data_IF_900506036090
#
_entry.id   IF_900506036090
#
_cell.length_a   1.000
_cell.length_b   1.000
_cell.length_c   1.000
_cell.angle_alpha   90.00
_cell.angle_beta   90.00
_cell.angle_gamma   90.00
#
_symmetry.space_group_name_H-M   'P 1'
#
loop_
_entity.id
_entity.type
_entity.pdbx_description
1 polymer ?
#
# COMPACT_ATOMS: atom_id res chain seq x y z
N UNK A 1 -15.74 -23.87 3.32
CA UNK A 1 -16.15 -22.91 2.29
C UNK A 1 -17.23 -22.82 2.87
N UNK A 2 -18.22 -23.76 2.38
CA UNK A 2 -19.74 -23.71 2.67
C UNK A 2 -20.01 -23.18 4.26
N UNK A 3 -19.92 -23.25 4.88
CA UNK A 3 -20.09 -22.79 6.45
C UNK A 3 -19.64 -21.04 6.48
N UNK A 4 -18.30 -21.13 5.79
CA UNK A 4 -18.08 -19.66 5.66
C UNK A 4 -18.65 -18.66 4.66
N UNK A 5 -19.09 -19.26 3.35
CA UNK A 5 -21.00 -19.13 2.40
C UNK A 5 -21.71 -18.45 3.13
N UNK A 6 -22.09 -19.29 3.94
CA UNK A 6 -23.43 -18.86 4.66
C UNK A 6 -23.66 -18.42 5.57
N UNK A 7 -22.59 -18.29 6.59
CA UNK A 7 -22.18 -17.29 7.53
C UNK A 7 -22.49 -15.95 6.83
N UNK A 8 -21.49 -15.32 5.36
CA UNK A 8 -21.89 -14.03 4.79
C UNK A 8 -22.84 -14.21 4.49
N UNK A 9 -23.63 -14.90 3.33
CA UNK A 9 -24.88 -14.24 3.72
C UNK A 9 -26.04 -14.02 4.26
N UNK A 10 -25.90 -14.24 5.71
CA UNK A 10 -26.72 -13.68 6.77
C UNK A 10 -26.75 -12.85 7.01
N UNK A 11 -25.54 -11.87 6.80
CA UNK A 11 -24.78 -10.47 6.60
C UNK A 11 -25.87 -9.64 5.36
N UNK A 12 -26.30 -10.77 4.65
CA UNK A 12 -26.71 -9.53 2.52
C UNK A 12 -27.79 -8.81 3.84
N UNK A 13 -27.87 -7.46 2.88
CA UNK A 13 -28.94 -6.61 3.52
C UNK A 13 -29.19 -6.01 4.86
N UNK A 14 -28.12 -6.31 6.00
CA UNK A 14 -27.86 -5.61 7.35
C UNK A 14 -26.71 -4.79 7.00
N UNK A 15 -26.00 -4.54 6.26
CA UNK A 15 -25.09 -3.85 6.21
C UNK A 15 -24.70 -3.63 4.45
N UNK A 16 -23.66 -2.12 3.86
CA UNK A 16 -23.79 -1.83 2.97
C UNK A 16 -22.30 -1.45 2.83
N UNK A 17 -21.83 -1.25 1.93
CA UNK A 17 -20.60 -1.05 1.41
C UNK A 17 -20.87 1.05 1.42
N UNK A 18 -19.84 1.32 2.18
CA UNK A 18 -19.70 3.12 2.59
C UNK A 18 -19.56 3.87 0.80
N UNK A 19 -21.02 4.82 0.75
CA UNK A 19 -21.13 4.86 -0.31
C UNK A 19 -21.31 6.96 -0.27
N UNK A 20 -21.17 6.94 1.01
CA UNK A 20 -22.00 8.66 1.44
C UNK A 20 -21.25 9.51 0.61
N UNK A 21 -19.49 9.71 0.17
CA UNK A 21 -19.45 10.61 -0.89
C UNK A 21 -18.93 10.49 -2.34
N UNK A 22 -19.57 8.84 -2.29
CA UNK A 22 -18.94 7.86 -3.48
C UNK A 22 -20.13 8.58 -5.06
N UNK A 23 -19.50 8.59 -6.22
CA UNK A 23 -20.43 9.24 -7.24
C UNK A 23 -19.23 8.39 -8.75
N UNK A 24 -20.48 8.23 -9.37
CA UNK A 24 -19.75 7.20 -10.72
C UNK A 24 -19.07 8.22 -11.34
N UNK A 25 -17.97 7.77 -12.10
CA UNK A 25 -17.14 7.86 -12.98
C UNK A 25 -16.61 9.44 -12.11
N UNK A 26 -16.46 9.61 -11.04
CA UNK A 26 -15.41 10.76 -10.24
C UNK A 26 -14.75 10.38 -9.50
N UNK A 27 -13.47 9.98 -10.03
CA UNK A 27 -12.16 9.79 -8.85
C UNK A 27 -12.05 10.39 -8.01
N UNK A 28 -11.93 11.23 -7.85
CA UNK A 28 -11.72 12.21 -6.53
C UNK A 28 -13.07 12.02 -5.30
N UNK A 29 -14.06 12.05 -6.15
CA UNK A 29 -15.08 11.15 -5.03
C UNK A 29 -15.18 10.04 -4.55
N UNK A 30 -14.68 8.69 -5.46
CA UNK A 30 -14.22 7.76 -5.26
C UNK A 30 -13.23 7.25 -4.02
N UNK A 31 -12.03 7.90 -4.20
CA UNK A 31 -11.13 8.52 -3.73
C UNK A 31 -11.32 8.40 -2.14
N UNK A 32 -12.19 9.92 -1.91
CA UNK A 32 -12.50 10.67 -1.03
C UNK A 32 -13.71 9.69 0.05
N UNK A 33 -14.60 9.49 -0.93
CA UNK A 33 -15.40 8.31 -0.53
C UNK A 33 -14.87 6.98 0.34
N UNK A 34 -13.69 6.41 -0.14
CA UNK A 34 -12.38 5.60 0.78
C UNK A 34 -12.07 6.13 1.49
N UNK A 35 -11.42 7.33 1.98
CA UNK A 35 -11.00 7.80 2.99
C UNK A 35 -11.46 8.12 4.27
N UNK A 36 -12.87 8.85 3.94
CA UNK A 36 -14.53 8.75 5.05
C UNK A 36 -14.67 7.72 5.34
N UNK A 37 -14.90 6.13 4.91
CA UNK A 37 -15.03 5.06 5.34
C UNK A 37 -14.30 4.83 6.76
N UNK A 38 -13.10 5.46 6.93
CA UNK A 38 -12.33 4.98 8.51
C UNK A 38 -12.31 5.91 8.92
N UNK A 39 -12.99 7.12 9.00
CA UNK A 39 -13.21 8.06 9.94
C UNK A 39 -14.83 7.88 9.92
N UNK A 40 -15.75 7.63 9.35
CA UNK A 40 -17.26 7.78 10.13
C UNK A 40 -17.82 6.48 11.27
N UNK A 41 -17.11 6.75 12.36
CA UNK A 41 -18.36 6.13 13.22
C UNK A 41 -19.64 5.22 13.11
N UNK A 42 -20.55 6.44 12.37
CA UNK A 42 -21.81 5.59 11.79
C UNK A 42 -21.66 4.85 10.43
N UNK A 43 -20.48 4.59 9.92
CA UNK A 43 -20.53 3.75 8.85
C UNK A 43 -21.45 2.49 8.29
N UNK A 44 -21.94 2.34 8.01
CA UNK A 44 -23.01 1.13 7.95
C UNK A 44 -21.87 -0.38 7.33
N UNK A 45 -21.01 -0.06 7.28
CA UNK A 45 -19.74 -0.63 6.53
C UNK A 45 -18.98 -1.54 7.88
N UNK A 46 -19.31 -0.64 9.03
CA UNK A 46 -18.86 -0.89 10.30
C UNK A 46 -19.44 -2.06 11.08
N UNK A 47 -18.78 -3.56 11.16
CA UNK A 47 -19.49 -4.74 12.02
C UNK A 47 -18.90 -5.18 13.30
N UNK A 48 -17.58 -4.72 13.32
CA UNK A 48 -16.69 -4.78 14.45
C UNK A 48 -15.39 -3.24 14.80
N UNK A 49 -15.95 -3.24 15.54
CA UNK A 49 -14.65 -1.86 15.93
C UNK A 49 -14.16 -1.60 17.05
N UNK A 50 -13.43 -1.42 17.43
CA UNK A 50 -12.41 -0.82 18.76
C UNK A 50 -12.21 0.69 18.38
N UNK A 51 -13.52 1.17 19.27
CA UNK A 51 -13.06 2.67 19.84
C UNK A 51 -12.43 2.80 20.90
N UNK A 52 -11.65 4.08 20.60
CA UNK A 52 -11.20 4.70 21.42
C UNK A 52 -11.37 6.42 22.16
N UNK A 53 -11.02 6.64 22.87
CA UNK A 53 -11.29 7.63 23.68
C UNK A 53 -9.94 8.61 24.68
N UNK A 54 -9.27 9.59 23.81
CA UNK A 54 -8.33 10.74 24.94
C UNK A 54 -9.03 11.16 25.87
N UNK A 55 -8.12 11.00 27.27
CA UNK A 55 -6.76 10.17 27.19
C UNK A 55 -6.59 8.65 27.56
N UNK A 56 -7.89 8.23 27.93
CA UNK A 56 -8.36 6.77 28.60
C UNK A 56 -7.57 6.00 27.55
N UNK A 57 -7.85 5.81 26.51
CA UNK A 57 -7.51 4.36 25.40
C UNK A 57 -6.96 4.98 24.65
N UNK A 58 -6.17 5.23 24.27
CA UNK A 58 -5.72 6.15 22.48
C UNK A 58 -4.03 4.77 21.97
N UNK A 59 -4.09 5.11 20.78
CA UNK A 59 -3.04 4.18 20.01
C UNK A 59 -1.91 5.60 19.54
N UNK A 60 -1.02 4.92 18.70
CA UNK A 60 0.02 5.91 18.00
C UNK A 60 0.25 5.78 17.14
N UNK A 61 -0.72 4.91 15.97
CA UNK A 61 -0.79 4.82 15.14
C UNK A 61 -0.38 6.20 13.83
N UNK A 62 -0.76 7.46 13.92
CA UNK A 62 -0.52 8.74 13.91
C UNK A 62 1.23 8.52 13.57
N UNK A 63 1.48 9.08 14.87
CA UNK A 63 2.81 8.91 15.19
C UNK A 63 3.74 8.11 14.76
N UNK A 64 3.51 6.78 14.41
CA UNK A 64 4.46 6.01 13.54
C UNK A 64 4.35 6.42 12.25
N UNK A 65 2.80 6.63 11.79
CA UNK A 65 2.73 5.85 10.13
C UNK A 65 2.88 7.81 9.19
N UNK A 66 2.74 8.68 9.77
CA UNK A 66 3.04 10.25 9.25
C UNK A 66 4.07 9.88 8.21
N UNK A 67 3.83 10.94 6.89
CA UNK A 67 4.88 11.26 5.82
C UNK A 67 5.87 12.42 6.69
N UNK A 68 7.35 11.62 6.86
CA UNK A 68 8.46 12.71 7.71
C UNK A 68 8.03 13.98 7.87
N UNK A 69 7.39 14.67 7.02
CA UNK A 69 7.25 16.30 7.15
C UNK A 69 6.42 16.72 8.02
N UNK A 70 4.98 15.62 8.26
CA UNK A 70 4.20 15.54 9.10
C UNK A 70 4.68 15.11 10.24
N UNK A 71 5.73 14.79 10.46
CA UNK A 71 5.97 14.29 11.85
C UNK A 71 5.80 15.29 13.20
N UNK A 72 5.76 14.82 14.41
CA UNK A 72 4.75 15.69 15.49
C UNK A 72 6.46 15.38 16.21
N UNK A 73 6.19 16.09 17.53
CA UNK A 73 7.35 16.38 18.64
C UNK A 73 8.16 15.16 19.54
N UNK A 74 7.45 13.80 18.97
CA UNK A 74 7.73 12.59 19.57
C UNK A 74 9.26 12.08 18.70
N UNK A 75 8.94 12.66 17.43
CA UNK A 75 10.10 12.01 16.18
C UNK A 75 9.95 11.01 15.81
N UNK A 76 9.06 10.18 15.63
CA UNK A 76 8.44 8.88 15.00
C UNK A 76 7.39 9.17 13.75
N UNK A 77 7.89 8.64 12.26
CA UNK A 77 7.12 8.66 11.22
C UNK A 77 7.60 7.86 10.37
N UNK A 78 6.65 6.78 9.33
CA UNK A 78 6.72 6.54 7.88
C UNK A 78 7.39 5.23 8.33
N UNK A 79 7.00 4.62 9.36
CA UNK A 79 7.33 3.13 10.12
C UNK A 79 6.77 2.02 8.63
N UNK A 80 5.48 2.34 8.33
CA UNK A 80 4.64 1.23 7.03
C UNK A 80 5.16 2.13 5.68
N UNK A 81 6.17 1.09 5.12
CA UNK A 81 6.21 1.88 3.28
C UNK A 81 5.70 0.81 2.68
N UNK A 82 4.51 0.92 2.15
CA UNK A 82 3.76 0.48 1.10
C UNK A 82 5.27 -0.04 -0.87
N UNK A 83 5.15 -1.37 -0.56
CA UNK A 83 6.02 -1.69 -1.90
C UNK A 83 5.29 -1.72 -3.07
N UNK A 84 6.39 -1.07 -4.01
CA UNK A 84 6.30 -1.11 -5.29
C UNK A 84 5.29 -2.39 -5.73
N UNK A 85 5.64 -3.50 -5.64
CA UNK A 85 5.29 -4.65 -5.84
C UNK A 85 3.64 -4.81 -5.71
N UNK A 86 3.25 -3.94 -4.41
CA UNK A 86 1.98 -3.61 -3.64
C UNK A 86 1.28 -2.66 -4.48
N UNK A 87 1.68 -1.73 -5.32
CA UNK A 87 1.37 -0.44 -5.97
C UNK A 87 0.54 -1.23 -7.09
N UNK A 88 1.89 -2.11 -7.74
CA UNK A 88 1.51 -2.79 -9.07
C UNK A 88 0.67 -3.62 -9.29
N UNK A 89 -0.18 -4.16 -8.44
CA UNK A 89 -1.40 -4.44 -8.42
C UNK A 89 -2.46 -3.54 -8.75
N UNK A 90 -2.42 -2.52 -8.28
CA UNK A 90 -3.91 -1.53 -8.98
C UNK A 90 -3.74 -1.08 -10.16
N UNK A 91 -4.52 -1.10 -11.11
CA UNK A 91 -4.47 -0.46 -12.37
C UNK A 91 -4.64 1.36 -12.76
N UNK A 92 -4.92 1.60 -13.81
CA UNK A 92 -4.97 2.86 -14.52
C UNK A 92 -3.36 4.01 -14.32
N UNK A 93 -2.30 3.68 -14.63
CA UNK A 93 -1.30 4.08 -14.55
C UNK A 93 -0.24 3.48 -15.54
N UNK A 94 0.42 3.58 -16.47
CA UNK A 94 1.13 3.10 -17.42
C UNK A 94 2.26 1.74 -16.70
N UNK A 95 1.87 0.21 -17.36
CA UNK A 95 1.93 -0.81 -17.13
C UNK A 95 3.34 -1.45 -18.63
N UNK A 96 4.14 -2.12 -17.93
CA UNK A 96 4.95 -3.02 -18.78
C UNK A 96 3.97 -3.77 -19.34
N UNK A 97 3.90 -5.37 -20.09
CA UNK A 97 3.70 -6.15 -20.57
C UNK A 97 3.08 -7.08 -19.56
N UNK A 98 4.44 -7.04 -18.39
CA UNK A 98 4.51 -8.26 -17.13
C UNK A 98 3.22 -7.41 -16.01
N UNK A 99 3.18 -6.18 -16.02
CA UNK A 99 2.05 -5.65 -15.18
C UNK A 99 3.00 -4.40 -14.04
N UNK A 100 4.28 -4.48 -14.60
CA UNK A 100 4.96 -3.75 -13.48
C UNK A 100 4.29 -2.35 -14.53
N UNK A 101 4.87 -1.36 -13.60
CA UNK A 101 5.13 0.15 -13.57
C UNK A 101 5.90 0.44 -14.71
N UNK A 102 5.01 1.30 -15.97
CA UNK A 102 6.10 1.55 -16.99
C UNK A 102 6.74 3.19 -16.70
N UNK A 103 8.10 3.00 -16.83
CA UNK A 103 8.88 4.00 -16.31
C UNK A 103 9.73 4.54 -17.49
N UNK A 104 9.94 3.36 -18.36
CA UNK A 104 10.78 4.07 -19.44
C UNK A 104 9.56 4.25 -20.93
N UNK A 105 10.19 4.61 -21.72
CA UNK A 105 9.72 5.32 -23.10
C UNK A 105 10.08 3.73 -23.99
N UNK A 106 9.79 3.75 -25.32
CA UNK A 106 10.23 2.91 -26.90
C UNK A 106 11.46 2.59 -26.67
N UNK A 107 12.31 3.83 -26.45
CA UNK A 107 13.73 3.72 -26.62
C UNK A 107 14.65 3.44 -25.78
N UNK A 108 14.04 3.40 -23.84
CA UNK A 108 14.66 2.69 -22.98
C UNK A 108 14.77 3.67 -22.01
N UNK A 109 14.47 5.51 -22.42
CA UNK A 109 14.88 6.43 -21.86
C UNK A 109 13.58 6.52 -20.85
N UNK A 110 14.13 7.43 -19.42
CA UNK A 110 13.02 7.69 -18.52
C UNK A 110 12.03 8.61 -19.16
N UNK A 111 10.66 8.43 -18.66
CA UNK A 111 9.71 9.32 -19.21
C UNK A 111 9.42 10.41 -17.92
N UNK A 112 10.03 11.60 -18.65
CA UNK A 112 9.62 13.29 -17.93
C UNK A 112 8.16 13.67 -17.87
N UNK A 113 7.98 13.80 -16.67
CA UNK A 113 7.01 14.54 -16.10
C UNK A 113 6.80 15.96 -15.48
N UNK A 114 5.92 16.58 -15.40
CA UNK A 114 5.93 18.20 -14.96
C UNK A 114 5.70 17.85 -13.45
N UNK A 115 5.09 16.94 -12.85
CA UNK A 115 5.18 16.44 -11.53
C UNK A 115 5.22 15.22 -11.01
N UNK A 116 5.76 14.43 -9.82
CA UNK A 116 5.54 13.24 -9.80
C UNK A 116 4.49 12.47 -9.65
N UNK A 117 2.91 13.27 -9.03
CA UNK A 117 1.59 12.35 -9.30
C UNK A 117 1.22 12.27 -10.58
N UNK A 118 2.07 13.06 -12.03
CA UNK A 118 1.38 12.95 -13.12
C UNK A 118 1.39 11.48 -13.79
N UNK A 119 1.92 10.33 -13.59
CA UNK A 119 2.18 9.11 -13.73
C UNK A 119 0.98 8.42 -13.28
N UNK A 120 0.77 8.82 -12.05
CA UNK A 120 -0.80 8.46 -11.29
C UNK A 120 -1.86 8.63 -11.48
N UNK A 121 -1.92 10.09 -12.95
CA UNK A 121 -3.13 10.64 -12.80
C UNK A 121 -4.29 9.95 -12.80
N UNK A 122 -4.37 9.14 -13.61
CA UNK A 122 -5.46 7.88 -13.82
C UNK A 122 -5.66 6.84 -13.09
N UNK A 123 -4.71 6.54 -11.38
CA UNK A 123 -4.85 5.05 -11.03
C UNK A 123 -6.17 4.82 -10.64
N UNK A 124 -6.59 3.68 -10.17
CA UNK A 124 -7.59 3.25 -9.18
C UNK A 124 -7.91 4.20 -7.98
N UNK A 125 -8.29 5.00 -7.68
CA UNK A 125 -8.77 5.81 -6.15
C UNK A 125 -8.54 5.26 -5.24
N UNK A 126 -8.51 4.27 -4.63
CA UNK A 126 -8.27 3.24 -3.73
C UNK A 126 -6.67 2.95 -3.10
N UNK A 127 -6.05 3.24 -4.55
CA UNK A 127 -4.60 3.44 -4.40
C UNK A 127 -4.03 4.85 -3.70
N UNK A 128 -4.53 5.58 -4.20
CA UNK A 128 -4.34 6.84 -3.19
C UNK A 128 -5.09 7.17 -1.93
N UNK A 129 -6.10 6.45 -1.94
CA UNK A 129 -6.81 6.49 -0.53
C UNK A 129 -5.92 5.64 0.81
N UNK A 130 -5.01 4.51 -0.37
CA UNK A 130 -4.49 3.77 1.08
C UNK A 130 -3.11 4.11 1.08
N UNK A 131 -2.28 4.72 0.26
CA UNK A 131 -1.20 5.42 -0.06
C UNK A 131 -0.71 6.57 -0.16
N UNK A 132 -0.11 7.05 0.49
CA UNK A 132 0.33 8.77 -0.11
C UNK A 132 1.80 8.29 -1.34
N UNK A 133 1.10 9.48 -1.98
CA UNK A 133 1.73 8.79 -3.41
C UNK A 133 2.86 9.97 -3.12
N UNK A 134 4.10 9.60 -4.15
CA UNK A 134 5.14 11.01 -4.28
C UNK A 134 4.37 12.82 -4.79
N UNK A 135 4.20 13.71 -3.56
CA UNK A 135 4.03 14.88 -4.66
C UNK A 135 2.04 14.86 -4.41
N UNK A 136 2.09 13.75 -3.52
CA UNK A 136 0.44 13.64 -3.49
C UNK A 136 0.29 14.98 -2.31
N UNK A 137 -1.18 15.28 -2.33
CA UNK A 137 -1.42 16.43 -0.67
C UNK A 137 -2.07 15.60 0.48
N UNK A 138 -1.32 16.35 1.18
CA UNK A 138 -2.39 15.99 2.63
C UNK A 138 -2.00 17.07 4.23
N UNK A 139 -2.71 17.76 4.51
CA UNK A 139 -2.88 18.60 5.30
C UNK A 139 -2.02 19.92 4.69
N UNK A 140 -2.74 19.88 3.56
CA UNK A 140 -2.37 21.30 2.33
C UNK A 140 -1.50 21.30 2.08
N UNK A 141 -0.37 20.24 1.68
CA UNK A 141 0.99 20.52 1.94
C UNK A 141 1.25 19.19 0.64
N UNK A 142 2.17 19.47 -0.23
CA UNK A 142 2.42 18.44 -1.04
C UNK A 142 3.69 17.34 0.32
N UNK A 143 3.26 16.37 -0.83
CA UNK A 143 4.05 15.42 -0.08
C UNK A 143 5.47 15.26 -0.36
N UNK A 144 6.55 15.62 0.12
CA UNK A 144 7.74 15.77 -0.84
C UNK A 144 8.48 14.85 -0.89
N UNK A 145 8.60 13.76 -2.04
CA UNK A 145 9.34 12.30 -1.77
C UNK A 145 9.96 11.86 -2.66
N UNK A 146 11.11 12.26 -2.76
CA UNK A 146 12.53 12.18 -3.83
C UNK A 146 13.51 11.07 -3.47
N UNK A 147 14.38 10.79 -4.33
CA UNK A 147 15.56 10.06 -4.02
C UNK A 147 16.73 11.13 -4.19
N UNK A 148 16.32 12.12 -5.14
CA UNK A 148 17.76 13.07 -5.33
C UNK A 148 17.47 13.95 -6.45
N UNK A 149 18.41 14.60 -7.02
CA UNK A 149 18.37 15.83 -8.28
C UNK A 149 19.16 15.23 -9.23
N UNK A 150 19.02 14.70 -10.16
CA UNK A 150 19.94 14.44 -11.05
C UNK A 150 20.55 15.83 -12.17
N UNK A 151 21.52 15.49 -11.89
CA UNK A 151 21.87 17.01 -12.40
C UNK A 151 22.81 16.88 -13.98
N UNK A 152 22.49 15.57 -14.19
CA UNK A 152 23.39 15.14 -15.79
C UNK A 152 22.15 16.17 -16.98
N UNK A 153 23.19 15.62 -18.06
CA UNK A 153 21.76 16.64 -19.21
C UNK A 153 20.93 15.38 -19.69
N UNK A 154 19.79 16.04 -19.74
CA UNK A 154 18.23 15.58 -20.38
C UNK A 154 18.30 15.57 -21.73
N UNK A 155 19.23 16.84 -22.72
CA UNK A 155 19.34 16.13 -24.01
C UNK A 155 19.70 14.70 -24.39
N UNK A 156 18.58 14.32 -25.37
CA UNK A 156 18.80 13.25 -26.09
C UNK A 156 18.01 12.14 -24.98
N UNK A 157 17.45 12.30 -24.14
CA UNK A 157 17.22 11.18 -22.70
C UNK A 157 17.75 11.06 -22.01
N UNK A 158 17.08 10.77 -21.04
CA UNK A 158 17.81 9.63 -19.52
C UNK A 158 17.90 8.52 -19.49
N UNK A 159 18.86 7.64 -19.47
CA UNK A 159 19.13 6.19 -19.71
C UNK A 159 19.01 5.74 -18.36
N UNK A 160 18.42 4.73 -18.13
CA UNK A 160 18.59 3.91 -16.91
C UNK A 160 19.70 4.00 -16.24
N UNK A 161 19.52 4.60 -15.03
CA UNK A 161 20.91 4.74 -14.24
C UNK A 161 21.18 4.24 -13.47
N UNK A 162 20.95 2.66 -13.45
CA UNK A 162 21.51 1.01 -13.21
C UNK A 162 20.72 0.12 -13.83
N UNK A 163 21.63 -1.16 -14.31
CA UNK A 163 21.26 -2.15 -14.94
C UNK A 163 19.91 -2.49 -14.11
N UNK A 164 19.30 -3.78 -15.00
CA UNK A 164 17.90 -4.08 -14.54
C UNK A 164 18.44 -5.12 -13.27
N UNK A 165 17.49 -5.15 -12.05
CA UNK A 165 17.75 -5.88 -11.20
C UNK A 165 18.87 -5.63 -10.10
N UNK A 166 19.05 -4.33 -10.43
CA UNK A 166 20.63 -4.13 -9.40
C UNK A 166 20.08 -3.79 -8.00
N UNK A 167 20.77 -4.02 -6.85
CA UNK A 167 20.32 -3.40 -5.62
C UNK A 167 21.86 -2.68 -5.41
N UNK A 168 22.66 -2.10 -6.12
CA UNK A 168 23.86 -1.58 -5.47
C UNK A 168 23.31 0.26 -5.68
N UNK A 169 23.80 0.75 -4.90
CA UNK A 169 23.51 2.23 -4.35
C UNK A 169 23.63 2.99 -6.10
N UNK A 170 23.10 3.87 -5.68
CA UNK A 170 22.66 5.10 -7.18
C UNK A 170 24.42 5.59 -7.48
N UNK A 171 24.97 5.85 -8.43
CA UNK A 171 26.19 6.52 -8.99
C UNK A 171 26.18 8.15 -8.15
N UNK A 172 26.83 8.77 -8.10
CA UNK A 172 27.67 9.88 -7.48
C UNK A 172 27.40 11.25 -8.37
N UNK A 173 27.96 10.24 -9.62
CA UNK A 173 28.02 11.09 -11.07
C UNK A 173 26.37 11.58 -11.24
N UNK A 174 26.43 13.09 -11.48
CA UNK A 174 24.90 14.04 -11.92
C UNK A 174 23.78 13.38 -10.94
N UNK A 175 24.40 13.19 -9.49
CA UNK A 175 23.20 12.66 -8.72
C UNK A 175 23.53 13.33 -7.55
N UNK A 176 22.96 14.05 -7.18
CA UNK A 176 22.77 15.18 -5.99
C UNK A 176 21.70 14.69 -4.60
N UNK A 177 21.96 13.81 -3.80
CA UNK A 177 21.22 12.87 -2.72
C UNK A 177 21.60 13.33 -1.16
N UNK A 178 20.63 12.89 -0.40
CA UNK A 178 20.52 13.43 1.04
C UNK A 178 20.82 11.71 1.88
N UNK A 179 21.49 12.46 3.18
CA UNK A 179 21.91 11.07 3.91
C UNK A 179 20.73 10.90 4.85
N UNK A 180 20.47 12.19 4.95
CA UNK A 180 18.99 12.74 6.19
C UNK A 180 18.49 14.61 5.86
N UNK A 181 17.67 14.70 6.60
CA UNK A 181 17.00 15.13 6.29
C UNK A 181 17.24 16.98 7.09
N UNK A 182 18.50 16.72 7.67
CA UNK A 182 19.31 18.05 7.63
C UNK A 182 20.34 17.89 6.05
N UNK A 183 19.39 18.75 5.09
CA UNK A 183 20.01 18.45 3.75
C UNK A 183 20.90 19.76 3.17
N UNK A 184 21.73 19.36 2.60
CA UNK A 184 22.28 21.05 1.84
C UNK A 184 21.65 21.51 0.65
N UNK A 185 20.72 22.34 0.55
CA UNK A 185 20.00 22.46 -0.40
C UNK A 185 21.10 22.60 -1.74
N UNK A 186 20.64 22.34 -2.80
CA UNK A 186 21.59 22.26 -4.30
C UNK A 186 20.63 23.28 -4.80
N UNK A 187 21.83 24.52 -6.09
CA UNK A 187 21.67 25.47 -6.07
C UNK A 187 20.98 24.80 -7.97
N UNK A 188 19.84 25.22 -7.88
CA UNK A 188 19.43 24.55 -9.54
C UNK A 188 19.67 25.51 -10.99
N UNK A 189 20.01 25.45 -12.11
CA UNK A 189 19.89 26.46 -12.59
C UNK A 189 19.56 27.50 -12.86
N UNK A 190 18.93 28.00 -12.28
CA UNK A 190 17.85 29.12 -12.66
C UNK A 190 18.13 29.98 -11.24
N UNK A 191 19.34 29.48 -10.41
CA UNK A 191 19.52 30.23 -9.30
C UNK A 191 18.67 29.67 -7.74
N UNK A 192 17.43 29.37 -7.92
CA UNK A 192 16.64 28.55 -6.74
C UNK A 192 17.29 27.52 -5.73
N UNK A 193 17.10 27.21 -4.49
CA UNK A 193 17.30 26.20 -3.96
C UNK A 193 16.37 25.30 -3.49
N UNK A 194 17.08 23.96 -3.73
CA UNK A 194 16.43 22.96 -3.91
C UNK A 194 16.57 21.59 -2.67
N UNK A 195 15.86 21.15 -2.12
CA UNK A 195 16.39 20.01 -1.24
C UNK A 195 16.05 18.64 -2.06
N UNK A 196 17.32 17.83 -1.77
CA UNK A 196 17.65 16.77 -2.87
C UNK A 196 16.56 15.82 -2.75
N UNK A 197 16.42 15.46 -1.53
CA UNK A 197 15.59 14.41 -1.35
C UNK A 197 13.74 15.06 -1.14
N UNK A 198 13.70 16.54 -0.76
CA UNK A 198 12.45 17.12 -0.32
C UNK A 198 12.42 16.30 0.76
N UNK A 199 11.12 16.85 1.95
CA UNK A 199 11.21 16.26 3.09
C UNK A 199 10.69 15.67 3.90
N UNK A 200 9.93 14.39 3.04
CA UNK A 200 9.76 12.88 3.01
C UNK A 200 10.02 11.55 2.63
N UNK A 201 11.26 12.51 1.85
CA UNK A 201 12.13 11.67 0.78
C UNK A 201 12.52 10.27 1.21
N UNK A 202 13.85 9.71 -0.03
CA UNK A 202 14.29 8.30 0.70
C UNK A 202 15.58 8.85 0.53
N UNK A 203 16.29 9.07 2.05
CA UNK A 203 17.53 9.11 2.81
C UNK A 203 18.58 8.24 2.41
N UNK A 204 19.80 8.16 2.27
CA UNK A 204 20.88 7.67 1.73
C UNK A 204 21.30 6.74 3.61
N UNK A 205 21.43 7.48 4.51
CA UNK A 205 21.34 7.21 5.66
C UNK A 205 20.64 7.30 6.97
N UNK A 206 19.31 7.36 6.69
CA UNK A 206 18.22 7.52 7.83
C UNK A 206 17.10 6.90 7.20
N UNK A 207 16.60 5.79 7.92
CA UNK A 207 15.29 5.24 7.43
C UNK A 207 13.76 5.62 7.67
N UNK A 208 14.05 6.78 8.64
CA UNK A 208 12.50 7.01 9.59
C UNK A 208 11.72 8.25 8.34
N UNK A 209 11.93 8.08 6.75
CA UNK A 209 11.20 8.75 5.83
C UNK A 209 10.62 7.67 5.16
N UNK A 210 9.90 7.96 3.75
CA UNK A 210 9.24 6.88 2.62
C UNK A 210 10.58 6.16 1.77
N UNK A 211 10.57 5.40 2.29
CA UNK A 211 12.57 4.71 1.60
C UNK A 211 12.04 3.50 0.93
N UNK A 212 10.17 3.43 0.18
CA UNK A 212 10.35 2.92 -1.03
C UNK A 212 9.59 3.37 -2.33
N UNK A 213 9.87 5.10 -1.56
CA UNK A 213 9.21 5.74 -2.80
C UNK A 213 7.69 6.02 -1.89
N UNK A 214 6.97 5.73 -0.93
CA UNK A 214 5.44 5.17 -0.56
C UNK A 214 5.52 5.61 0.66
N UNK A 215 4.42 6.42 1.49
CA UNK A 215 4.13 6.15 2.74
C UNK A 215 2.54 5.67 2.62
N UNK A 216 2.03 4.78 3.57
CA UNK A 216 0.76 4.56 4.35
C UNK A 216 -0.52 5.94 4.12
N UNK A 217 -1.46 6.07 3.71
CA UNK A 217 -2.14 6.81 3.43
C UNK A 217 -4.06 6.23 4.42
N UNK A 218 -4.01 5.20 4.65
CA UNK A 218 -5.02 4.57 5.60
C UNK A 218 -5.17 4.56 6.62
N UNK A 219 -5.83 4.97 7.77
CA UNK A 219 -6.03 5.61 8.88
C UNK A 219 -5.17 6.69 9.66
N UNK A 220 -4.26 7.44 8.87
CA UNK A 220 -3.96 8.27 9.31
C UNK A 220 -5.01 10.08 9.20
N UNK A 221 -5.06 10.11 10.39
CA UNK A 221 -5.88 11.21 10.42
C UNK A 221 -5.55 12.51 9.45
N UNK A 222 -6.14 13.23 8.89
CA UNK A 222 -5.87 14.31 7.91
C UNK A 222 -6.04 15.52 9.00
N UNK A 223 -6.97 15.09 9.93
CA UNK A 223 -7.52 16.70 10.53
C UNK A 223 -6.55 16.84 11.92
N UNK A 224 -5.85 15.97 12.35
CA UNK A 224 -5.01 15.99 13.90
C UNK A 224 -3.87 17.14 13.50
N UNK A 225 -4.08 17.86 14.62
CA UNK A 225 -2.91 19.00 14.34
C UNK A 225 -1.50 18.17 14.12
N UNK A 226 -0.48 18.76 13.49
CA UNK A 226 0.90 18.18 13.44
C UNK A 226 1.16 18.29 15.26
N UNK A 227 1.10 19.12 15.52
CA UNK A 227 1.78 19.15 17.18
C UNK A 227 1.41 18.39 18.17
N UNK A 228 0.23 17.51 17.79
CA UNK A 228 -0.77 16.38 18.29
C UNK A 228 -0.71 15.05 17.54
N UNK A 229 0.37 14.64 16.87
CA UNK A 229 0.78 13.79 16.01
C UNK A 229 2.25 13.05 17.05
N UNK A 230 1.23 12.58 18.53
CA UNK A 230 2.26 12.04 19.06
C UNK A 230 1.75 10.27 19.67
N UNK A 231 3.15 10.02 20.09
CA UNK A 231 2.32 8.30 20.59
C UNK A 231 1.21 8.88 21.56
N UNK A 232 0.22 7.70 21.96
CA UNK A 232 -1.11 8.03 22.89
C UNK A 232 -2.14 8.93 22.77
N UNK A 233 -1.73 9.46 21.91
CA UNK A 233 -2.89 10.97 21.58
C UNK A 233 -3.59 10.18 20.34
N UNK A 234 -3.74 9.22 19.45
CA UNK A 234 -4.70 9.13 18.93
C UNK A 234 -5.86 8.61 18.96
N UNK A 235 -7.21 9.14 19.25
CA UNK A 235 -8.57 8.58 19.41
C UNK A 235 -9.52 7.61 18.43
N UNK A 236 -8.92 7.74 17.08
CA UNK A 236 -9.12 7.34 15.99
C UNK A 236 -9.69 5.65 15.86
N UNK A 237 -10.99 5.54 15.70
CA UNK A 237 -11.79 4.26 15.76
C UNK A 237 -10.43 3.13 14.76
N UNK A 238 -10.36 2.15 14.88
CA UNK A 238 -10.14 0.80 14.42
C UNK A 238 -11.08 -0.03 14.13
N UNK A 239 -11.14 -0.57 12.94
CA UNK A 239 -11.93 -1.37 12.47
C UNK A 239 -11.56 -2.40 11.90
N UNK A 240 -12.26 -3.81 13.18
CA UNK A 240 -11.69 -4.72 13.37
C UNK A 240 -12.33 -6.16 11.90
N UNK A 241 -13.46 -5.47 11.93
CA UNK A 241 -14.55 -6.04 10.85
C UNK A 241 -15.39 -5.57 10.15
N UNK A 242 -15.47 -5.00 8.64
CA UNK A 242 -16.23 -4.69 7.84
C UNK A 242 -16.63 -5.29 6.73
N UNK A 243 -17.89 -4.74 6.25
CA UNK A 243 -18.80 -5.28 5.27
C UNK A 243 -17.98 -6.11 4.31
N UNK A 244 -16.94 -5.14 3.79
CA UNK A 244 -16.73 -5.62 2.37
C UNK A 244 -15.36 -6.56 2.63
N UNK A 245 -15.07 -6.96 3.83
CA UNK A 245 -14.29 -8.37 4.26
C UNK A 245 -15.37 -9.03 4.13
N UNK A 246 -16.71 -9.33 4.24
CA UNK A 246 -17.80 -10.23 4.15
C UNK A 246 -18.01 -10.61 2.69
N UNK A 247 -18.02 -9.45 1.74
CA UNK A 247 -18.49 -10.03 0.76
C UNK A 247 -17.29 -10.12 0.02
N UNK A 248 -15.95 -10.03 0.74
CA UNK A 248 -14.52 -10.79 -0.54
C UNK A 248 -14.24 -12.38 0.47
N UNK A 249 -14.74 -12.33 1.69
CA UNK A 249 -15.10 -13.99 2.25
C UNK A 249 -16.20 -14.40 1.43
N UNK A 250 -17.49 -14.15 1.73
CA UNK A 250 -18.51 -14.43 0.58
C UNK A 250 -17.58 -15.44 -1.02
N UNK A 251 -16.99 -14.45 -1.82
CA UNK A 251 -16.33 -14.32 -2.57
C UNK A 251 -15.67 -15.49 -2.89
N UNK A 252 -14.93 -15.27 -2.52
CA UNK A 252 -13.13 -16.27 -1.87
C UNK A 252 -14.16 -18.01 -1.72
N UNK A 253 -15.22 -17.80 -1.02
CA UNK A 253 -15.69 -19.16 -0.48
C UNK A 253 -16.88 -19.78 -1.48
N UNK A 254 -17.50 -18.46 -2.67
CA UNK A 254 -18.52 -19.15 -3.32
C UNK A 254 -17.28 -19.79 -4.94
N UNK A 255 -16.37 -19.00 -5.05
CA UNK A 255 -15.41 -19.35 -5.54
C UNK A 255 -15.23 -20.70 -6.06
N UNK A 256 -14.36 -21.27 -4.18
CA UNK A 256 -14.02 -22.33 -4.31
C UNK A 256 -14.94 -23.66 -4.27
N UNK A 257 -16.01 -23.14 -3.90
CA UNK A 257 -17.06 -24.18 -3.53
C UNK A 257 -17.47 -24.36 -5.51
N UNK A 258 -17.07 -23.16 -6.53
CA UNK A 258 -17.63 -23.69 -8.00
C UNK A 258 -16.91 -25.04 -8.14
N UNK A 259 -15.47 -24.19 -8.18
CA UNK A 259 -14.08 -25.13 -8.28
C UNK A 259 -14.12 -26.20 -7.77
N UNK A 260 -14.98 -26.68 -6.73
CA UNK A 260 -15.46 -27.84 -6.38
C UNK A 260 -16.18 -28.70 -6.49
N UNK A 261 -16.89 -27.90 -7.38
CA UNK A 261 -17.77 -28.61 -8.78
C UNK A 261 -19.29 -29.10 -7.85
N UNK A 262 -19.43 -27.85 -6.56
CA UNK A 262 -20.84 -27.95 -5.75
C UNK A 262 -22.01 -27.12 -7.03
N UNK A 263 -22.98 -27.58 -6.76
CA UNK A 263 -24.14 -27.24 -7.60
C UNK A 263 -24.97 -25.77 -7.17
N UNK A 264 -25.11 -25.03 -7.84
CA UNK A 264 -25.24 -23.63 -7.38
C UNK A 264 -25.16 -22.37 -8.56
N UNK A 265 -25.20 -20.85 -8.19
CA UNK A 265 -24.88 -19.93 -9.34
C UNK A 265 -23.76 -19.25 -7.97
N UNK A 266 -22.64 -20.12 -7.66
CA UNK A 266 -21.60 -19.49 -6.92
C UNK A 266 -20.73 -19.04 -7.49
N UNK A 267 -20.49 -19.40 -8.62
CA UNK A 267 -19.51 -18.59 -9.48
C UNK A 267 -20.07 -17.06 -9.87
N UNK A 268 -21.46 -16.99 -10.20
CA UNK A 268 -21.60 -15.74 -10.39
C UNK A 268 -22.01 -14.98 -9.20
N UNK A 269 -22.23 -15.41 -8.10
CA UNK A 269 -22.59 -14.91 -6.75
C UNK A 269 -20.77 -14.61 -6.33
N UNK A 270 -19.86 -14.54 -6.26
CA UNK A 270 -18.10 -14.29 -6.54
C UNK A 270 -18.53 -12.83 -7.59
N UNK A 271 -18.59 -13.42 -8.45
CA UNK A 271 -18.37 -12.53 -9.37
C UNK A 271 -19.18 -11.20 -9.24
N UNK A 272 -20.23 -11.18 -8.42
CA UNK A 272 -21.13 -9.89 -8.02
C UNK A 272 -20.59 -9.64 -7.17
N UNK A 273 -20.28 -10.40 -6.08
CA UNK A 273 -19.20 -9.75 -4.61
C UNK A 273 -18.49 -9.18 -5.18
N UNK A 274 -17.28 -9.13 -5.97
CA UNK A 274 -16.28 -8.75 -6.39
C UNK A 274 -16.63 -7.48 -6.99
N UNK A 275 -17.39 -7.21 -7.95
CA UNK A 275 -17.91 -6.15 -8.76
C UNK A 275 -18.39 -5.13 -7.96
N UNK A 276 -18.94 -5.33 -6.85
CA UNK A 276 -19.24 -4.69 -5.95
C UNK A 276 -18.49 -4.03 -4.87
N UNK A 277 -17.17 -4.56 -4.76
CA UNK A 277 -16.12 -3.89 -4.39
C UNK A 277 -14.98 -2.87 -5.23
N UNK A 278 -14.93 -3.43 -6.17
CA UNK A 278 -14.16 -2.92 -7.53
C UNK A 278 -15.36 -1.61 -7.73
N UNK A 279 -16.42 -1.73 -7.78
CA UNK A 279 -17.37 -0.44 -8.35
C UNK A 279 -16.94 0.75 -7.33
N UNK A 280 -17.26 0.41 -5.87
CA UNK A 280 -17.29 1.02 -4.75
C UNK A 280 -15.54 1.58 -4.62
N UNK A 281 -14.61 1.34 -4.92
CA UNK A 281 -12.87 1.28 -5.51
C UNK A 281 -12.74 2.36 -6.60
N UNK A 282 -13.43 2.31 -7.59
CA UNK A 282 -13.53 2.81 -8.59
C UNK A 282 -12.13 2.31 -9.71
N UNK A 283 -12.48 0.71 -9.73
CA UNK A 283 -11.65 -0.20 -10.18
C UNK A 283 -12.48 -0.50 -11.09
N UNK A 284 -11.92 -1.08 -12.55
CA UNK A 284 -12.42 -1.77 -13.59
C UNK A 284 -13.14 -2.95 -13.61
N UNK A 285 -14.67 -2.74 -13.69
CA UNK A 285 -15.49 -4.05 -13.35
C UNK A 285 -15.02 -5.44 -14.43
N UNK A 286 -14.74 -6.25 -13.67
CA UNK A 286 -15.20 -7.69 -14.34
C UNK A 286 -16.43 -7.54 -15.30
N UNK A 287 -16.46 -7.78 -17.25
CA UNK A 287 -17.31 -7.35 -17.91
C UNK A 287 -18.26 -8.93 -17.32
N UNK A 288 -17.72 -9.97 -16.84
CA UNK A 288 -18.65 -11.30 -17.06
C UNK A 288 -18.24 -12.14 -15.99
N UNK A 289 -18.82 -12.72 -15.33
CA UNK A 289 -18.62 -13.98 -14.26
C UNK A 289 -17.32 -15.36 -15.17
N UNK A 290 -17.26 -15.52 -16.50
CA UNK A 290 -16.43 -16.21 -16.76
C UNK A 290 -14.92 -15.97 -16.60
N UNK A 291 -14.63 -13.98 -16.25
CA UNK A 291 -13.47 -13.22 -16.37
C UNK A 291 -12.93 -13.64 -15.09
N UNK A 292 -14.06 -14.00 -13.81
CA UNK A 292 -13.35 -14.72 -12.60
C UNK A 292 -12.79 -16.03 -12.71
N UNK A 293 -12.09 -16.42 -13.94
CA UNK A 293 -11.39 -17.55 -13.91
C UNK A 293 -10.33 -18.28 -12.76
N UNK A 294 -9.73 -17.11 -12.25
CA UNK A 294 -8.49 -18.12 -11.18
C UNK A 294 -8.80 -16.85 -9.64
N UNK A 295 -8.61 -17.78 -8.78
CA UNK A 295 -9.01 -17.66 -7.10
C UNK A 295 -8.13 -16.14 -7.41
N UNK A 296 -6.91 -16.35 -7.83
CA UNK A 296 -5.75 -14.67 -7.60
C UNK A 296 -6.32 -13.39 -7.92
N UNK A 297 -7.40 -13.43 -8.51
CA UNK A 297 -8.01 -12.19 -8.88
C UNK A 297 -8.92 -12.02 -7.52
N UNK A 298 -9.79 -13.17 -7.04
CA UNK A 298 -10.36 -12.79 -5.47
C UNK A 298 -9.01 -12.08 -5.04
N UNK A 299 -8.06 -12.55 -4.71
CA UNK A 299 -6.88 -12.78 -3.49
C UNK A 299 -6.35 -11.31 -3.98
N UNK A 300 -5.91 -11.02 -5.00
CA UNK A 300 -5.07 -9.73 -5.32
C UNK A 300 -6.20 -8.44 -5.33
N UNK A 301 -7.68 -8.77 -5.01
CA UNK A 301 -8.67 -7.29 -4.86
C UNK A 301 -8.58 -7.64 -3.18
N UNK A 302 -8.94 -8.51 -2.72
CA UNK A 302 -8.68 -8.88 -1.13
C UNK A 302 -7.14 -8.21 -0.72
N UNK A 303 -6.36 -8.05 -1.44
CA UNK A 303 -4.90 -7.47 -1.15
C UNK A 303 -5.44 -5.94 -0.88
N UNK A 304 -5.70 -5.31 -2.21
CA UNK A 304 -5.98 -3.89 -2.64
C UNK A 304 -6.96 -3.61 -1.22
N UNK A 305 -8.02 -4.21 -1.12
CA UNK A 305 -9.28 -3.91 -0.25
C UNK A 305 -8.55 -3.48 0.79
N UNK A 306 -8.24 -4.51 1.37
CA UNK A 306 -7.59 -5.08 2.81
C UNK A 306 -6.53 -4.47 3.63
N UNK A 307 -5.75 -3.99 2.43
CA UNK A 307 -4.53 -2.72 2.64
C UNK A 307 -4.33 -2.40 3.68
N UNK A 308 -3.09 -3.05 4.88
CA UNK A 308 -2.97 -2.07 6.49
C UNK A 308 -4.24 -2.33 7.42
N UNK A 309 -4.92 -3.41 7.15
CA UNK A 309 -5.99 -3.82 7.82
C UNK A 309 -5.88 -4.95 8.69
N UNK A 310 -4.03 -5.68 8.71
CA UNK A 310 -4.01 -6.90 9.79
C UNK A 310 -4.25 -7.91 9.12
N UNK A 311 -4.69 -7.96 7.55
CA UNK A 311 -5.39 -9.04 7.07
C UNK A 311 -4.27 -10.14 6.26
N UNK A 312 -2.86 -9.44 5.71
CA UNK A 312 -1.99 -10.08 4.86
C UNK A 312 -1.29 -11.17 5.31
N UNK A 313 -0.73 -10.77 6.79
CA UNK A 313 -0.30 -12.04 6.72
C UNK A 313 -0.95 -13.48 7.58
N UNK A 314 -2.02 -13.05 7.77
CA UNK A 314 -2.91 -14.14 7.72
C UNK A 314 -3.61 -14.93 7.00
N UNK A 315 -3.49 -14.26 5.78
CA UNK A 315 -4.17 -14.43 4.64
C UNK A 315 -3.47 -15.55 3.78
N UNK A 316 -1.61 -14.79 3.83
CA UNK A 316 -0.56 -15.79 3.19
C UNK A 316 -0.73 -16.98 3.88
N UNK A 317 -0.50 -17.04 4.81
CA UNK A 317 -0.51 -18.11 5.63
C UNK A 317 -2.26 -18.64 5.45
N UNK A 318 -2.94 -18.59 5.38
CA UNK A 318 -3.72 -19.83 5.25
C UNK A 318 -3.78 -20.01 3.30
N UNK A 319 -3.67 -19.12 2.61
CA UNK A 319 -3.39 -19.58 1.42
C UNK A 319 -2.54 -20.96 0.98
N UNK A 320 -1.18 -20.68 2.64
CA UNK A 320 0.19 -21.54 2.37
C UNK A 320 0.61 -21.21 0.90
N UNK A 321 1.08 -19.75 0.79
CA UNK A 321 1.51 -19.05 -0.36
C UNK A 321 2.76 -18.06 0.60
N UNK A 322 2.95 -17.86 1.90
CA UNK A 322 4.04 -17.25 2.22
C UNK A 322 5.27 -17.54 2.17
N UNK A 323 5.58 -18.67 2.54
CA UNK A 323 7.12 -19.57 2.24
C UNK A 323 7.31 -19.48 0.94
N UNK A 324 6.37 -19.20 -0.17
CA UNK A 324 6.80 -18.96 -1.87
C UNK A 324 6.75 -17.35 -1.89
N UNK A 325 6.19 -16.66 -1.19
CA UNK A 325 6.13 -15.11 -1.83
C UNK A 325 7.59 -14.60 -0.94
N UNK A 326 7.91 -15.23 0.76
CA UNK A 326 8.69 -14.81 1.17
C UNK A 326 9.85 -15.69 1.02
N UNK A 327 10.85 -15.93 0.03
CA UNK A 327 11.57 -16.90 0.28
C UNK A 327 12.90 -15.96 -0.63
N UNK A 328 13.59 -15.74 -0.11
CA UNK A 328 14.83 -14.54 -0.19
C UNK A 328 14.59 -13.57 -0.88
N UNK A 329 13.32 -13.24 -1.19
CA UNK A 329 12.17 -12.42 -1.76
C UNK A 329 12.96 -10.75 -1.31
N UNK A 330 13.18 -10.03 -2.34
CA UNK A 330 13.31 -8.60 -2.65
C UNK A 330 12.62 -7.89 -3.37
N UNK A 331 11.89 -6.35 -2.53
CA UNK A 331 11.05 -5.95 -3.11
C UNK A 331 11.64 -4.64 -4.05
N UNK A 332 10.55 -4.20 -4.69
CA UNK A 332 10.84 -3.21 -5.50
C UNK A 332 10.60 -1.62 -4.60
N UNK A 333 10.90 -0.71 -5.58
CA UNK A 333 11.10 0.73 -5.06
C UNK A 333 10.24 1.39 -5.87
N UNK A 334 9.91 2.53 -5.30
CA UNK A 334 10.10 3.85 -7.18
C UNK A 334 10.42 4.82 -5.97
N UNK A 335 11.53 5.21 -7.04
CA UNK A 335 12.56 6.55 -7.19
C UNK A 335 12.33 7.64 -7.45
N UNK A 336 11.16 8.30 -6.95
CA UNK A 336 11.58 10.10 -8.23
C UNK A 336 12.63 10.59 -8.57
N UNK A 337 13.14 11.40 -9.09
CA UNK A 337 14.13 12.20 -9.25
C UNK A 337 13.82 13.12 -9.83
N UNK A 338 13.82 14.76 -9.28
CA UNK A 338 14.04 16.07 -10.41
C UNK A 338 15.30 16.56 -11.16
N UNK A 339 15.23 16.48 -11.90
CA UNK A 339 15.82 16.57 -13.39
C UNK A 339 15.97 18.23 -13.67
N UNK A 340 17.56 18.84 -12.97
CA UNK A 340 17.58 20.27 -12.58
C UNK A 340 17.59 20.96 -14.53
N UNK A 341 18.08 20.54 -15.02
CA UNK A 341 18.41 21.06 -16.67
C UNK A 341 16.58 21.10 -17.60
N UNK A 342 15.75 20.34 -17.14
CA UNK A 342 14.42 20.05 -17.82
C UNK A 342 13.26 20.54 -16.76
N UNK A 343 14.06 20.68 -16.11
CA UNK A 343 12.70 21.15 -14.38
C UNK A 343 11.33 20.12 -14.35
N UNK A 344 11.72 19.31 -15.02
CA UNK A 344 10.58 17.77 -14.64
C UNK A 344 11.06 16.59 -14.05
N UNK A 345 10.04 15.46 -13.40
CA UNK A 345 10.77 14.72 -12.77
C UNK A 345 10.76 12.95 -13.95
N UNK A 346 11.68 11.90 -13.19
CA UNK A 346 11.39 10.49 -13.79
C UNK A 346 11.15 10.23 -12.92
N UNK A 347 10.07 8.93 -12.64
CA UNK A 347 10.38 7.87 -11.84
C UNK A 347 11.45 6.70 -12.25
N UNK A 348 12.43 6.15 -11.37
CA UNK A 348 13.38 4.81 -11.46
C UNK A 348 12.26 3.79 -10.39
N UNK A 349 12.21 2.74 -11.27
CA UNK A 349 11.18 1.89 -11.06
C UNK A 349 12.46 0.14 -10.71
N UNK A 350 12.93 0.59 -9.59
CA UNK A 350 14.24 -1.02 -9.15
C UNK A 350 13.85 -1.64 -8.16
N UNK A 351 14.85 -2.71 -7.82
CA UNK A 351 15.15 -3.23 -6.76
C UNK A 351 15.75 -2.86 -5.37
N UNK A 352 14.97 -2.23 -3.68
CA UNK A 352 15.54 -2.14 -3.04
C UNK A 352 17.13 -2.21 -2.87
N UNK A 353 17.73 -1.04 -2.56
CA UNK A 353 19.18 -0.49 -2.59
C UNK A 353 19.68 -1.27 -1.42
N UNK A 354 18.86 -1.11 -0.49
CA UNK A 354 19.11 -1.74 1.36
C UNK A 354 19.10 -3.41 1.08
N UNK A 355 18.80 -4.12 -0.28
CA UNK A 355 18.97 -5.57 -0.19
C UNK A 355 18.52 -6.34 0.99
N UNK A 356 17.59 -5.59 1.56
CA UNK A 356 16.76 -6.41 2.80
C UNK A 356 16.20 -7.82 2.13
N UNK A 357 16.44 -8.95 2.35
CA UNK A 357 15.81 -10.39 2.11
C UNK A 357 14.65 -10.54 3.18
N UNK A 358 13.65 -10.95 2.74
CA UNK A 358 13.06 -11.61 3.41
C UNK A 358 12.77 -13.03 2.94
N UNK A 359 12.17 -14.06 4.14
CA UNK A 359 12.43 -15.64 3.81
C UNK A 359 11.63 -15.88 4.83
N UNK A 360 10.37 -16.73 5.09
CA UNK A 360 9.21 -17.51 5.65
C UNK A 360 9.89 -18.70 5.79
N UNK A 361 10.21 -18.94 6.87
CA UNK A 361 10.37 -20.44 7.31
C UNK A 361 9.05 -21.38 7.45
N UNK A 362 8.65 -22.49 6.57
CA UNK A 362 7.58 -23.20 7.08
C UNK A 362 7.43 -23.30 8.36
N UNK A 363 8.36 -23.42 9.17
CA UNK A 363 7.71 -24.02 10.54
C UNK A 363 6.84 -22.70 11.41
N UNK A 364 6.87 -21.64 10.75
CA UNK A 364 5.97 -20.06 11.38
C UNK A 364 4.94 -20.64 10.57
N UNK A 365 4.20 -21.50 10.21
CA UNK A 365 2.75 -21.75 9.62
C UNK A 365 2.75 -21.82 11.15
N UNK A 366 2.69 -22.24 11.72
CA UNK A 366 2.38 -22.79 12.76
C UNK A 366 2.89 -21.76 14.00
N UNK A 367 2.53 -21.57 15.16
CA UNK A 367 3.59 -21.07 17.02
C UNK A 367 4.21 -21.80 17.60
N UNK A 368 4.75 -21.29 18.12
CA UNK A 368 5.73 -22.46 19.09
C UNK A 368 4.61 -22.80 20.41
N UNK A 369 4.51 -23.72 20.71
CA UNK A 369 3.69 -23.67 22.27
C UNK A 369 4.53 -23.33 23.14
N UNK A 370 5.25 -22.60 23.98
CA UNK A 370 6.15 -22.31 24.86
C UNK A 370 6.34 -23.26 25.58
N UNK A 371 7.38 -23.44 26.22
CA UNK A 371 8.12 -24.98 26.58
C UNK A 371 7.63 -25.20 28.08
N UNK A 372 7.03 -23.67 28.81
CA UNK A 372 6.93 -24.31 29.88
C UNK A 372 5.52 -24.17 30.41
N UNK A 373 4.78 -24.34 28.61
CA UNK A 373 3.47 -24.97 28.96
C UNK A 373 3.82 -26.50 28.88
N UNK A 374 4.27 -26.76 27.09
CA UNK A 374 4.60 -28.22 27.56
C UNK A 374 5.05 -29.29 28.76
N UNK A 375 5.84 -28.40 29.51
CA UNK A 375 6.09 -29.23 30.44
C UNK A 375 5.51 -29.69 31.38
N UNK A 376 4.04 -29.02 31.47
CA UNK A 376 2.77 -29.14 32.67
C UNK A 376 2.02 -30.90 32.12
N UNK A 377 2.20 -31.14 31.17
CA UNK A 377 1.53 -31.91 30.30
C UNK A 377 2.03 -32.77 29.75
N UNK A 378 2.54 -34.66 29.82
CA UNK A 378 3.01 -34.73 28.47
C UNK A 378 1.84 -34.99 27.55
N UNK A 379 0.30 -35.18 27.50
CA UNK A 379 -0.76 -34.20 26.53
C UNK A 379 -0.48 -33.38 25.45
N UNK A 380 0.61 -32.35 25.81
CA UNK A 380 0.71 -30.90 25.36
C UNK A 380 1.64 -31.67 24.02
N UNK A 381 1.49 -31.46 23.13
CA UNK A 381 2.56 -31.60 21.57
C UNK A 381 2.45 -30.59 21.24
N UNK A 382 3.67 -30.50 20.44
CA UNK A 382 4.50 -29.29 20.11
C UNK A 382 4.58 -29.26 18.87
N UNK A 383 3.97 -27.91 18.35
CA UNK A 383 3.57 -28.13 16.62
C UNK A 383 4.80 -28.59 15.57
N UNK A 384 5.14 -28.87 14.66
CA UNK A 384 5.71 -29.28 13.74
C UNK A 384 6.36 -28.26 13.80
N UNK A 385 7.87 -28.56 13.55
CA UNK A 385 9.11 -27.77 13.12
C UNK A 385 9.74 -27.40 14.78
N UNK A 386 9.56 -27.70 15.50
CA UNK A 386 9.50 -26.64 16.91
C UNK A 386 9.94 -27.64 18.12
#
# INVERSE_FOLDING_TARGET
FKAAYDAAKLLEGKYSLYTKAWAANNKEAQYQNFVDLFFDDESPENILIKGYHFPETVHGYDAYNVPRQLMGGNGYSSEVNPTLNFVEMFDGFPKNADGTIKTLDAQGEYVLYDNTMDIFADAEPRLRASVILPGDIMKEQSIEIRRGIYTGSSAGGISKLLPANSTANYPTANIVSSSNANQTPYTLPDGSKMNPAGLSGVFTGDGTAAVSGFSVRKYIDPERPTAEVLENRSDQTWIEMRYAEILLNRAEAAYELNAAGQTGNYLQDAFTCINQIRERAGAIKLATAADLDNVDTIRRERRKELAFENKIWWDLKRWRIIDKEQNGTLYRTLMPFYVADAEKYFMDARLDERNSRYTFDTRWYYQQIPGSVISKSPNIIQNPGY
#
